data_IF_561007340025
#
_entry.id   IF_561007340025
#
_cell.length_a   1.000
_cell.length_b   1.000
_cell.length_c   1.000
_cell.angle_alpha   90.00
_cell.angle_beta   90.00
_cell.angle_gamma   90.00
#
_symmetry.space_group_name_H-M   'P 1'
#
loop_
_entity.id
_entity.type
_entity.pdbx_description
1 polymer ?
#
# COMPACT_ATOMS: atom_id res chain seq x y z
N UNK A 1 43.29 9.33 14.17
CA UNK A 1 42.08 10.28 14.31
C UNK A 1 40.97 10.13 12.90
N UNK A 2 39.97 9.23 12.33
CA UNK A 2 39.04 9.68 11.90
C UNK A 2 37.88 8.27 11.75
N UNK A 3 38.15 7.49 11.38
CA UNK A 3 37.51 6.03 10.81
C UNK A 3 35.83 6.30 11.48
N UNK A 4 35.49 6.55 12.58
CA UNK A 4 34.56 6.83 13.22
C UNK A 4 33.72 7.98 12.53
N UNK A 5 34.57 9.39 12.83
CA UNK A 5 33.80 10.50 12.34
C UNK A 5 33.16 10.40 10.73
N UNK A 6 34.24 9.52 9.69
CA UNK A 6 33.77 8.88 8.18
C UNK A 6 32.47 8.21 8.39
N UNK A 7 32.35 7.36 9.38
CA UNK A 7 31.31 6.51 9.17
C UNK A 7 30.45 7.23 10.04
N UNK A 8 30.33 8.05 10.99
CA UNK A 8 29.46 9.03 12.03
C UNK A 8 28.95 10.58 10.34
N UNK A 9 29.51 10.48 9.77
CA UNK A 9 28.91 11.71 9.10
C UNK A 9 28.32 10.94 7.51
N UNK A 10 28.80 9.52 7.57
CA UNK A 10 28.06 8.95 6.14
C UNK A 10 26.77 8.64 6.77
N UNK A 11 26.44 7.88 8.17
CA UNK A 11 24.86 7.88 8.46
C UNK A 11 24.71 8.94 8.48
N UNK A 12 24.70 9.97 8.98
CA UNK A 12 23.79 11.10 9.18
C UNK A 12 23.35 12.12 7.62
N UNK A 13 24.27 11.73 6.63
CA UNK A 13 24.35 12.23 5.35
C UNK A 13 22.97 10.97 5.13
N UNK A 14 22.92 9.54 4.94
CA UNK A 14 22.21 8.89 4.48
C UNK A 14 20.71 8.78 5.66
N UNK A 15 20.80 8.87 6.82
CA UNK A 15 19.45 9.28 7.10
C UNK A 15 18.65 10.42 6.91
N UNK A 16 19.97 11.95 6.72
CA UNK A 16 18.95 12.89 5.74
C UNK A 16 18.37 12.74 4.78
N UNK A 17 19.51 11.91 3.40
CA UNK A 17 18.64 11.68 2.65
C UNK A 17 17.36 10.88 2.82
N UNK A 18 17.23 9.92 3.30
CA UNK A 18 16.44 8.64 3.72
C UNK A 18 14.72 9.53 3.93
N UNK A 19 15.03 10.66 5.09
CA UNK A 19 14.34 11.40 5.65
C UNK A 19 13.32 12.46 4.21
N UNK A 20 14.90 12.85 3.93
CA UNK A 20 14.23 14.00 2.60
C UNK A 20 13.34 13.32 1.23
N UNK A 21 13.75 11.88 1.07
CA UNK A 21 13.09 11.05 0.21
C UNK A 21 11.97 10.80 0.72
N UNK A 22 11.55 10.19 1.94
CA UNK A 22 9.97 9.95 2.38
C UNK A 22 9.29 11.00 2.57
N UNK A 23 9.73 12.25 2.90
CA UNK A 23 9.11 13.56 2.48
C UNK A 23 8.60 13.99 0.98
N UNK A 24 9.12 13.39 0.00
CA UNK A 24 8.98 13.46 -1.15
C UNK A 24 8.00 12.47 -1.37
N UNK A 25 8.16 11.14 -0.91
CA UNK A 25 7.80 10.56 -1.41
C UNK A 25 5.50 10.60 -0.92
N UNK A 26 5.99 11.50 0.50
CA UNK A 26 4.73 11.82 1.29
C UNK A 26 3.35 13.15 0.62
N UNK A 27 4.29 13.73 -0.86
CA UNK A 27 3.61 14.42 -1.57
C UNK A 27 2.54 14.43 -2.19
N UNK A 28 3.16 13.21 -2.90
CA UNK A 28 1.71 12.56 -4.32
C UNK A 28 0.84 11.96 -3.14
N UNK A 29 1.29 11.41 -1.93
CA UNK A 29 0.25 10.56 -1.10
C UNK A 29 -0.31 11.12 -0.33
N UNK A 30 -0.22 12.59 -0.03
CA UNK A 30 -1.61 13.47 0.71
C UNK A 30 -1.62 14.25 -0.89
N UNK A 31 -1.77 14.24 -1.60
CA UNK A 31 -2.21 14.67 -3.20
C UNK A 31 -3.29 13.57 -2.94
N UNK A 32 -3.14 12.46 -3.63
CA UNK A 32 -4.10 11.66 -4.08
C UNK A 32 -5.33 11.30 -2.91
N UNK A 33 -4.93 11.25 -1.41
CA UNK A 33 -5.43 11.15 -0.63
C UNK A 33 -6.43 12.56 -0.30
N UNK A 34 -6.15 13.64 -0.45
CA UNK A 34 -6.85 14.68 -0.75
C UNK A 34 -7.62 14.65 -1.76
N UNK A 35 -7.73 14.52 -2.88
CA UNK A 35 -8.64 14.00 -3.89
C UNK A 35 -9.46 13.64 -3.97
N UNK A 36 -9.06 12.36 -3.54
CA UNK A 36 -9.69 11.06 -3.24
C UNK A 36 -10.99 11.71 -2.03
N UNK A 37 -10.28 11.92 -1.26
CA UNK A 37 -11.89 13.02 -0.07
C UNK A 37 -12.33 13.67 -0.67
N UNK A 38 -12.03 14.61 -1.31
CA UNK A 38 -12.81 15.79 -1.45
C UNK A 38 -13.70 15.76 -2.53
N UNK A 39 -13.45 14.34 -4.11
CA UNK A 39 -14.01 13.93 -4.94
C UNK A 39 -14.94 12.98 -4.58
N UNK A 40 -14.85 12.41 -3.16
CA UNK A 40 -15.43 10.96 -2.81
C UNK A 40 -16.16 10.96 -1.88
N UNK A 41 -16.21 12.01 -1.09
CA UNK A 41 -17.19 12.53 -0.06
C UNK A 41 -18.27 12.51 -0.19
N UNK A 42 -18.59 13.52 -1.47
CA UNK A 42 -20.30 13.41 -1.88
C UNK A 42 -20.66 12.10 -1.99
N UNK A 43 -20.02 11.47 -2.92
CA UNK A 43 -20.45 10.08 -3.30
C UNK A 43 -20.64 9.08 -1.94
N UNK A 44 -19.49 8.82 -1.10
CA UNK A 44 -19.64 8.08 -0.12
C UNK A 44 -20.27 8.38 1.39
N UNK A 45 -21.18 9.84 1.03
CA UNK A 45 -22.76 10.05 1.84
C UNK A 45 -23.65 9.43 2.05
N UNK A 46 -23.62 8.47 0.53
CA UNK A 46 -24.89 8.13 -0.07
C UNK A 46 -24.98 6.49 0.45
N UNK A 47 -25.69 5.91 0.76
CA UNK A 47 -25.34 4.27 1.14
C UNK A 47 -25.71 3.08 -0.07
N UNK A 48 -25.68 4.09 -1.25
CA UNK A 48 -25.93 3.27 -2.36
C UNK A 48 -25.08 3.32 -3.32
N UNK A 49 -23.36 4.14 -2.78
CA UNK A 49 -22.65 4.06 -3.34
C UNK A 49 -21.72 2.77 -3.35
N UNK A 50 -22.35 2.16 -1.69
CA UNK A 50 -21.23 1.02 -1.13
C UNK A 50 -22.10 -0.18 -2.07
N UNK A 51 -23.99 -0.37 -1.96
CA UNK A 51 -24.41 -1.07 -1.86
C UNK A 51 -24.95 -1.64 -3.69
N UNK A 52 -24.94 -0.53 -4.47
CA UNK A 52 -25.12 -1.11 -5.92
C UNK A 52 -23.86 -1.03 -6.70
N UNK A 53 -24.28 -2.04 -7.65
CA UNK A 53 -23.22 -2.32 -8.78
C UNK A 53 -22.66 -0.47 -9.86
N UNK A 54 -21.67 -1.04 -10.37
CA UNK A 54 -20.95 0.01 -10.95
C UNK A 54 -21.96 0.53 -12.12
N UNK A 55 -22.49 1.63 -12.83
CA UNK A 55 -23.59 1.62 -13.80
C UNK A 55 -23.24 2.77 -14.93
N UNK A 56 -23.37 2.96 -15.84
CA UNK A 56 -22.73 3.94 -17.09
C UNK A 56 -22.71 5.22 -16.40
N UNK A 57 -21.75 6.34 -16.59
CA UNK A 57 -21.85 7.48 -16.02
C UNK A 57 -22.83 7.94 -16.96
N UNK A 58 -23.28 9.04 -16.30
CA UNK A 58 -24.69 9.43 -16.61
C UNK A 58 -26.33 8.45 -15.77
N UNK A 59 -26.01 7.24 -15.26
CA UNK A 59 -27.27 6.75 -14.33
C UNK A 59 -27.05 7.13 -12.77
N UNK A 60 -27.88 7.79 -12.67
CA UNK A 60 -28.24 7.79 -10.86
C UNK A 60 -28.20 6.67 -9.84
N UNK A 61 -27.53 6.29 -8.90
CA UNK A 61 -27.23 5.58 -8.15
C UNK A 61 -26.06 4.92 -8.56
N UNK A 62 -25.14 4.98 -9.38
CA UNK A 62 -23.59 4.20 -9.43
C UNK A 62 -23.33 3.93 -8.12
N UNK A 63 -23.11 2.54 -8.10
CA UNK A 63 -22.06 2.55 -6.65
C UNK A 63 -20.34 1.73 -7.18
N UNK A 64 -19.82 0.98 -6.42
CA UNK A 64 -18.55 0.51 -6.34
C UNK A 64 -18.90 -1.32 -5.49
N UNK A 65 -19.88 -2.02 -5.25
CA UNK A 65 -19.93 -3.20 -4.67
C UNK A 65 -19.59 -4.11 -5.13
N UNK A 66 -19.57 -4.32 -6.73
CA UNK A 66 -18.67 -5.47 -7.22
C UNK A 66 -16.95 -5.28 -7.53
N UNK A 67 -16.41 -3.98 -7.56
CA UNK A 67 -15.30 -3.74 -7.12
C UNK A 67 -14.55 -4.04 -5.43
N UNK A 68 -15.68 -3.67 -4.68
CA UNK A 68 -15.27 -4.06 -3.20
C UNK A 68 -15.26 -6.21 -3.43
N UNK A 69 -16.29 -6.27 -3.46
CA UNK A 69 -16.33 -8.21 -3.59
C UNK A 69 -15.44 -8.67 -4.70
N UNK A 70 -15.21 -7.92 -5.85
CA UNK A 70 -13.91 -8.58 -6.65
C UNK A 70 -12.67 -8.78 -6.44
N UNK A 71 -12.65 -7.48 -5.61
CA UNK A 71 -11.11 -7.03 -4.63
C UNK A 71 -10.87 -8.55 -3.86
N UNK A 72 -12.08 -8.59 -2.66
CA UNK A 72 -12.07 -9.58 -1.85
C UNK A 72 -11.47 -10.75 -2.16
N UNK A 73 -12.63 -11.26 -2.94
CA UNK A 73 -12.12 -12.57 -3.26
C UNK A 73 -10.95 -12.79 -4.12
N UNK A 74 -10.60 -11.59 -5.12
CA UNK A 74 -9.06 -12.19 -5.52
C UNK A 74 -7.66 -11.81 -5.04
N UNK A 75 -7.61 -10.85 -3.73
CA UNK A 75 -7.04 -11.12 -2.64
C UNK A 75 -6.95 -12.32 -1.52
N UNK A 76 -8.01 -12.61 -1.73
CA UNK A 76 -8.53 -13.66 -0.66
C UNK A 76 -8.06 -15.20 -1.14
N UNK A 77 -8.37 -15.35 -2.79
CA UNK A 77 -7.67 -16.62 -3.56
C UNK A 77 -5.89 -16.19 -3.42
N UNK A 78 -5.93 -14.97 -3.68
CA UNK A 78 -4.22 -14.65 -4.06
C UNK A 78 -3.22 -14.97 -2.80
N UNK A 79 -4.14 -14.29 -1.60
CA UNK A 79 -3.43 -14.61 0.05
C UNK A 79 -3.23 -16.09 0.04
N UNK A 80 -4.20 -17.13 -0.20
CA UNK A 80 -4.20 -18.36 0.14
C UNK A 80 -3.25 -19.16 -0.40
N UNK A 81 -2.73 -18.65 -1.68
CA UNK A 81 -1.54 -18.75 -2.35
C UNK A 81 -0.24 -18.62 -2.06
N UNK A 82 -0.22 -17.45 -2.06
CA UNK A 82 0.88 -16.67 -1.91
C UNK A 82 1.61 -16.64 -0.33
N UNK A 83 0.37 -16.62 0.52
CA UNK A 83 1.20 -16.48 2.07
C UNK A 83 1.38 -17.80 2.26
N UNK A 84 1.01 -19.27 1.73
CA UNK A 84 1.63 -20.36 2.58
C UNK A 84 3.08 -20.94 1.74
N UNK A 85 3.12 -20.19 0.86
CA UNK A 85 4.56 -20.63 -0.13
C UNK A 85 5.49 -19.73 0.42
N UNK A 86 5.15 -18.23 0.59
CA UNK A 86 6.21 -17.03 0.55
C UNK A 86 6.57 -17.42 2.48
N UNK A 87 5.67 -18.11 3.48
CA UNK A 87 5.91 -18.58 4.75
C UNK A 87 7.13 -19.78 4.53
N UNK A 88 6.44 -20.71 3.93
CA UNK A 88 7.31 -21.74 3.77
C UNK A 88 8.82 -21.66 3.47
N UNK A 89 8.89 -20.79 2.58
CA UNK A 89 10.21 -20.34 1.85
C UNK A 89 10.83 -19.55 2.76
N UNK A 90 10.21 -18.57 3.54
CA UNK A 90 11.30 -17.67 4.64
C UNK A 90 11.24 -18.42 5.72
N UNK A 91 10.84 -19.59 6.03
CA UNK A 91 11.17 -20.72 7.33
C UNK A 91 12.32 -21.46 6.30
N UNK A 92 12.51 -21.71 5.12
CA UNK A 92 13.55 -23.00 4.46
C UNK A 92 14.50 -21.86 4.80
N UNK A 93 14.60 -20.80 4.29
CA UNK A 93 15.78 -19.83 4.47
C UNK A 93 16.34 -19.38 5.95
N UNK A 94 15.55 -19.47 6.75
CA UNK A 94 15.96 -18.82 8.32
C UNK A 94 16.38 -20.22 8.81
N UNK A 95 15.90 -21.14 8.87
CA UNK A 95 16.65 -22.40 9.31
C UNK A 95 17.58 -23.31 8.40
N UNK A 96 17.53 -22.57 6.95
CA UNK A 96 18.22 -23.84 6.38
C UNK A 96 19.44 -23.55 5.66
N UNK A 97 19.22 -21.90 4.94
CA UNK A 97 20.54 -20.93 4.62
C UNK A 97 21.69 -20.73 5.43
N UNK A 98 21.88 -20.99 6.68
CA UNK A 98 22.97 -20.39 7.70
C UNK A 98 23.68 -21.30 7.58
N UNK A 99 23.23 -22.74 6.95
CA UNK A 99 24.12 -24.04 7.43
C UNK A 99 25.33 -24.46 6.47
N UNK A 100 25.25 -23.82 5.90
CA UNK A 100 26.36 -23.90 4.97
C UNK A 100 27.65 -22.47 4.48
#
# INVERSE_FOLDING_TARGET
MNRNRRRQSINYTSIAIAYALTGLALIPLGLVLWFTIAKGLPAASHPEFFFNVERPVDVPGAGIAHAIVGTLILVGIASLGAIPIGVLGGIYLAEYATSR
#
